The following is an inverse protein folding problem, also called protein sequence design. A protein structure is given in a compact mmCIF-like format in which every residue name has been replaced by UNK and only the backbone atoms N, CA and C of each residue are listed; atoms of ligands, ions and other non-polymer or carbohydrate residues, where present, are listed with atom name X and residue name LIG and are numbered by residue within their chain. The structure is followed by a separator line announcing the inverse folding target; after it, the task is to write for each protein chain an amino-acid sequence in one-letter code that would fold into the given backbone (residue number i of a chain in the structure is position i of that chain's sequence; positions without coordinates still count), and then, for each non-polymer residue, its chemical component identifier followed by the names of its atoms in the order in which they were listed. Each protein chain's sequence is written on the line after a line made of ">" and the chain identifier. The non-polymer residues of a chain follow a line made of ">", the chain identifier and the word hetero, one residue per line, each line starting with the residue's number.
data_IF_562749864485
#
_entry.id   IF_562749864485
#
_cell.length_a   1.000
_cell.length_b   1.000
_cell.length_c   1.000
_cell.angle_alpha   90.00
_cell.angle_beta   90.00
_cell.angle_gamma   90.00
#
_symmetry.space_group_name_H-M   'P 1'
#
loop_
_entity.id
_entity.type
_entity.pdbx_description
1 polymer ?
#
# COMPACT_ATOMS: atom_id res chain seq x y z
N UNK A 1 2.26 -7.46 -24.05
CA UNK A 1 1.94 -6.38 -23.89
C UNK A 1 1.21 -5.06 -23.50
N UNK A 2 0.92 -5.39 -21.88
CA UNK A 2 -0.12 -5.08 -21.49
C UNK A 2 -0.21 -3.46 -21.38
N UNK A 3 0.90 -2.65 -21.51
CA UNK A 3 0.59 -1.35 -21.56
C UNK A 3 0.04 -0.68 -22.85
N UNK A 4 0.25 -1.26 -23.84
CA UNK A 4 0.01 -0.73 -25.52
C UNK A 4 -2.11 -1.23 -25.76
N UNK A 5 -2.74 -1.54 -24.68
CA UNK A 5 -4.02 -1.11 -24.67
C UNK A 5 -4.83 -0.30 -25.06
N UNK A 6 -5.96 -0.43 -25.52
CA UNK A 6 -6.84 0.66 -25.22
C UNK A 6 -6.65 1.45 -23.90
N UNK A 7 -6.68 2.97 -23.60
CA UNK A 7 -6.76 3.51 -22.61
C UNK A 7 -8.41 4.26 -22.27
N UNK A 8 -8.96 3.97 -21.41
CA UNK A 8 -10.31 4.26 -20.68
C UNK A 8 -9.80 5.68 -19.76
N UNK A 9 -10.24 6.95 -20.64
CA UNK A 9 -9.64 7.90 -19.50
C UNK A 9 -10.91 8.35 -18.41
N UNK A 10 -11.98 7.87 -18.96
CA UNK A 10 -12.90 8.66 -18.22
C UNK A 10 -13.26 7.30 -16.86
N UNK A 11 -12.57 6.12 -17.33
CA UNK A 11 -12.59 5.01 -16.16
C UNK A 11 -11.32 5.77 -15.62
N UNK A 12 -10.44 6.08 -15.88
CA UNK A 12 -9.06 6.37 -14.81
C UNK A 12 -9.58 7.44 -14.10
N UNK A 13 -9.99 8.73 -14.81
CA UNK A 13 -10.52 9.76 -14.09
C UNK A 13 -12.02 9.49 -12.82
N UNK A 14 -12.61 8.74 -13.29
CA UNK A 14 -13.51 8.07 -11.99
C UNK A 14 -12.71 7.50 -10.78
N UNK A 15 -11.91 6.46 -11.47
CA UNK A 15 -10.95 5.68 -10.87
C UNK A 15 -10.42 6.44 -9.60
N UNK A 16 -9.80 7.35 -9.82
CA UNK A 16 -9.07 8.16 -9.02
C UNK A 16 -9.90 9.41 -8.49
N UNK A 17 -11.17 9.77 -9.15
CA UNK A 17 -12.21 10.56 -8.04
C UNK A 17 -12.28 10.11 -6.93
N UNK A 18 -12.17 8.91 -6.77
CA UNK A 18 -13.07 7.75 -6.01
C UNK A 18 -12.42 6.94 -5.00
N UNK A 19 -11.09 7.01 -5.53
CA UNK A 19 -10.03 6.18 -4.57
C UNK A 19 -9.78 6.95 -3.74
N UNK A 20 -9.41 6.15 -2.47
CA UNK A 20 -8.65 6.33 -1.45
C UNK A 20 -7.68 5.49 -0.73
N UNK A 21 -6.85 5.88 -0.21
CA UNK A 21 -6.25 4.67 0.88
C UNK A 21 -6.78 3.77 1.68
N UNK A 22 -6.38 3.08 2.18
CA UNK A 22 -7.06 2.31 2.65
C UNK A 22 -5.97 1.41 3.76
N UNK A 23 -5.83 1.65 4.53
CA UNK A 23 -5.24 1.18 5.86
C UNK A 23 -5.50 0.68 6.76
N UNK A 24 -4.62 -0.08 7.93
CA UNK A 24 -5.39 -0.97 8.95
C UNK A 24 -6.41 0.52 9.83
N UNK A 25 -6.15 1.25 10.07
CA UNK A 25 -7.10 2.07 11.01
C UNK A 25 -8.24 2.27 9.86
N UNK A 26 -8.40 2.36 8.58
CA UNK A 26 -9.31 2.41 8.01
C UNK A 26 -10.38 1.20 7.78
N UNK A 27 -9.51 0.17 7.97
CA UNK A 27 -10.35 -1.43 7.99
C UNK A 27 -11.04 -1.40 9.21
N UNK A 28 -10.36 -0.70 10.29
CA UNK A 28 -10.72 -0.94 11.71
C UNK A 28 -11.61 -0.46 12.10
N UNK A 29 -11.92 0.96 11.69
CA UNK A 29 -13.16 1.73 11.31
C UNK A 29 -14.36 1.44 10.35
N UNK A 30 -14.09 1.20 9.34
CA UNK A 30 -14.83 0.19 8.69
C UNK A 30 -15.75 -0.88 9.64
N UNK A 31 -14.95 -1.61 10.17
CA UNK A 31 -15.65 -2.71 10.56
C UNK A 31 -16.75 -1.91 12.19
N UNK A 32 -15.82 -1.38 12.63
CA UNK A 32 -16.71 -0.39 13.81
C UNK A 32 -18.24 0.53 13.42
N UNK A 33 -17.77 0.73 12.17
CA UNK A 33 -19.29 1.27 11.85
C UNK A 33 -19.95 0.07 11.39
N UNK A 34 -19.91 -1.25 10.67
CA UNK A 34 -20.85 -2.00 10.14
C UNK A 34 -21.46 -2.26 11.75
N UNK A 35 -20.37 -2.69 12.42
CA UNK A 35 -21.12 -3.16 14.14
C UNK A 35 -22.25 -2.46 14.76
N UNK A 36 -21.72 -0.63 14.24
CA UNK A 36 -22.68 0.39 15.11
C UNK A 36 -23.98 -0.08 14.48
N UNK A 37 -24.13 -0.13 12.79
CA UNK A 37 -25.07 -0.14 11.67
C UNK A 37 -26.30 -1.57 12.35
N UNK A 38 -25.30 -2.63 12.30
CA UNK A 38 -25.87 -4.43 12.99
C UNK A 38 -24.71 -4.65 14.54
N UNK A 39 -25.53 -4.49 15.76
CA UNK A 39 -24.84 -4.73 16.75
C UNK A 39 -24.74 -6.37 16.90
N UNK A 40 -25.42 -7.30 15.79
CA UNK A 40 -24.84 -8.74 15.63
C UNK A 40 -23.63 -9.34 15.06
N UNK A 41 -22.91 -7.90 14.55
CA UNK A 41 -22.18 -8.28 13.75
C UNK A 41 -20.50 -8.34 15.02
N UNK A 42 -20.93 -7.95 15.96
CA UNK A 42 -19.44 -8.37 17.17
C UNK A 42 -19.35 -9.53 17.40
N UNK A 43 -17.68 -9.35 17.57
CA UNK A 43 -17.35 -10.49 17.49
C UNK A 43 -16.89 -11.53 15.92
N UNK A 44 -17.36 -10.74 15.49
CA UNK A 44 -17.70 -11.78 13.49
C UNK A 44 -16.20 -11.30 13.29
N UNK A 45 -15.46 -11.81 12.30
CA UNK A 45 -14.71 -11.83 10.83
C UNK A 45 -15.28 -10.53 10.06
N UNK A 46 -14.43 -10.09 9.69
CA UNK A 46 -14.61 -9.01 8.53
C UNK A 46 -15.23 -10.04 7.19
N UNK A 47 -14.71 -11.44 6.94
CA UNK A 47 -16.01 -12.39 6.20
C UNK A 47 -17.37 -12.47 6.27
N UNK A 48 -17.53 -13.03 7.87
CA UNK A 48 -18.48 -13.17 8.17
C UNK A 48 -20.05 -11.66 8.26
N UNK A 49 -18.90 -10.55 8.17
CA UNK A 49 -19.95 -9.31 8.54
C UNK A 49 -19.98 -8.73 6.94
N UNK A 50 -19.70 -9.57 5.61
CA UNK A 50 -19.41 -9.10 4.34
C UNK A 50 -18.48 -8.49 3.79
N UNK A 51 -17.56 -7.94 5.05
CA UNK A 51 -16.69 -6.61 4.45
C UNK A 51 -15.44 -7.07 3.64
N UNK A 52 -14.59 -6.81 2.72
CA UNK A 52 -13.67 -7.32 2.10
C UNK A 52 -12.39 -7.13 2.85
N UNK A 53 -11.63 -8.08 2.62
CA UNK A 53 -10.69 -8.82 3.18
C UNK A 53 -9.38 -7.77 3.33
N UNK A 54 -8.56 -7.84 4.69
CA UNK A 54 -7.74 -6.94 4.50
C UNK A 54 -5.89 -7.69 4.50
N UNK A 55 -5.31 -7.22 3.54
CA UNK A 55 -4.18 -7.59 3.82
C UNK A 55 -2.83 -7.04 3.37
N UNK A 56 -3.26 -5.86 3.57
CA UNK A 56 -2.41 -4.37 3.67
C UNK A 56 -2.50 -3.69 3.18
N UNK A 57 -1.61 -2.38 3.36
CA UNK A 57 -2.23 -0.90 2.13
C UNK A 57 -2.19 -1.27 1.07
N UNK A 58 -4.19 -0.66 1.09
CA UNK A 58 -4.27 -0.42 -0.25
C UNK A 58 -4.95 0.76 -0.91
N UNK A 59 -4.99 0.99 -2.44
CA UNK A 59 -5.81 2.19 -2.86
C UNK A 59 -7.23 1.40 -3.28
N UNK A 60 -8.48 1.36 -2.35
CA UNK A 60 -9.26 1.22 -3.11
C UNK A 60 -10.51 2.17 -3.89
N UNK A 61 -11.27 1.61 -4.79
CA UNK A 61 -12.05 2.65 -5.75
C UNK A 61 -13.47 2.29 -5.62
N UNK A 62 -14.45 2.42 -5.87
CA UNK A 62 -15.63 1.78 -6.08
C UNK A 62 -16.31 2.80 -7.93
N UNK A 63 -16.27 2.09 -8.90
CA UNK A 63 -16.51 2.71 -9.96
C UNK A 63 -17.78 1.94 -10.64
N UNK A 64 -19.14 2.40 -10.77
CA UNK A 64 -20.23 1.57 -11.43
C UNK A 64 -20.29 -0.01 -10.87
N UNK A 65 -20.13 0.48 -9.43
CA UNK A 65 -20.77 -0.76 -8.77
C UNK A 65 -19.28 -1.70 -8.54
N UNK A 66 -18.52 -1.93 -8.79
CA UNK A 66 -17.21 -2.63 -8.74
C UNK A 66 -16.13 -2.09 -7.49
N UNK A 67 -15.75 -2.88 -7.18
CA UNK A 67 -14.89 -2.43 -5.56
C UNK A 67 -13.74 -2.84 -6.48
N UNK A 68 -12.76 -1.95 -7.09
CA UNK A 68 -11.35 -2.09 -7.15
C UNK A 68 -10.26 -1.50 -6.01
N UNK A 69 -9.34 -2.70 -5.54
CA UNK A 69 -8.08 -3.00 -4.44
C UNK A 69 -6.90 -2.88 -5.51
N UNK A 70 -6.28 -1.96 -5.16
CA UNK A 70 -4.83 -2.05 -5.65
C UNK A 70 -3.69 -2.09 -4.48
N UNK A 71 -3.31 -3.34 -4.30
CA UNK A 71 -1.83 -3.12 -3.01
C UNK A 71 -0.69 -3.26 -3.81
N UNK A 72 0.31 -3.60 -3.27
CA UNK A 72 1.86 -3.37 -3.79
C UNK A 72 1.89 -4.56 -4.78
N UNK A 73 1.68 -5.59 -4.58
CA UNK A 73 1.98 -6.94 -5.13
C UNK A 73 1.33 -6.43 -7.21
N UNK A 74 -0.17 -5.65 -6.81
CA UNK A 74 -0.16 -5.01 -8.34
C UNK A 74 0.81 -4.32 -9.13
N UNK A 75 1.23 -2.87 -8.54
CA UNK A 75 2.57 -2.25 -8.95
C UNK A 75 4.04 -3.35 -9.04
N UNK A 76 3.99 -3.98 -8.08
CA UNK A 76 5.17 -4.57 -8.44
C UNK A 76 5.20 -5.87 -9.61
N UNK A 77 4.04 -6.75 -9.81
CA UNK A 77 3.72 -6.97 -11.41
C UNK A 77 4.09 -6.21 -12.35
N UNK A 78 2.95 -5.39 -12.48
CA UNK A 78 3.27 -4.19 -13.37
C UNK A 78 4.79 -3.52 -13.47
N UNK A 79 5.63 -3.06 -12.20
CA UNK A 79 7.04 -2.86 -12.46
C UNK A 79 7.83 -4.10 -13.11
N UNK A 80 7.52 -5.51 -12.77
CA UNK A 80 8.39 -6.78 -12.98
C UNK A 80 9.58 -6.75 -12.05
N UNK A 81 8.87 -5.78 -10.60
CA UNK A 81 9.71 -6.39 -9.50
C UNK A 81 9.21 -7.42 -8.75
N UNK A 82 10.10 -7.77 -7.66
CA UNK A 82 9.41 -9.11 -6.53
C UNK A 82 8.87 -8.28 -6.02
N UNK A 83 7.38 -9.17 -5.28
CA UNK A 83 6.97 -8.65 -4.13
C UNK A 83 8.01 -8.72 -2.71
N UNK A 84 8.80 -7.90 -2.78
CA UNK A 84 9.86 -8.43 -1.21
C UNK A 84 10.31 -6.90 -1.09
N UNK A 85 10.80 -6.58 -0.24
CA UNK A 85 11.41 -5.30 0.37
C UNK A 85 10.92 -5.39 1.89
N UNK A 86 11.20 -4.04 2.75
CA UNK A 86 10.77 -3.43 3.58
C UNK A 86 10.14 -2.27 4.05
N UNK A 87 8.96 -2.30 5.12
CA UNK A 87 8.14 -0.85 5.15
C UNK A 87 9.50 -0.29 6.01
N UNK A 88 9.22 1.19 5.64
CA UNK A 88 10.12 1.88 6.05
C UNK A 88 9.56 2.08 7.95
N UNK A 89 8.51 2.15 7.98
CA UNK A 89 7.39 2.85 9.16
C UNK A 89 7.66 1.60 10.32
N UNK A 90 8.39 0.59 9.98
CA UNK A 90 8.83 -1.14 11.07
C UNK A 90 9.80 -0.61 12.06
N UNK A 91 10.70 0.65 11.13
CA UNK A 91 11.77 1.20 11.89
C UNK A 91 11.84 2.10 12.94
N UNK A 92 11.10 2.63 13.19
CA UNK A 92 10.47 3.63 14.55
C UNK A 92 11.53 5.06 13.93
N UNK A 93 10.96 6.40 14.39
CA UNK A 93 11.67 7.55 14.52
C UNK A 93 12.91 7.94 15.31
N UNK A 94 13.82 6.76 15.85
CA UNK A 94 15.14 6.46 16.67
C UNK A 94 16.09 6.83 15.28
N UNK A 95 17.01 8.09 15.17
CA UNK A 95 18.16 8.74 14.83
C UNK A 95 19.08 7.46 14.12
N UNK A 96 19.15 6.48 14.36
CA UNK A 96 20.05 5.44 14.66
C UNK A 96 19.20 4.74 13.07
N UNK A 97 18.48 5.04 12.33
CA UNK A 97 17.59 4.66 11.05
C UNK A 97 18.50 4.30 10.20
N UNK A 98 19.33 5.24 10.01
CA UNK A 98 19.83 5.69 8.86
C UNK A 98 21.41 4.37 8.81
N UNK A 99 21.63 3.80 10.08
CA UNK A 99 22.48 3.05 10.06
C UNK A 99 21.97 1.78 9.60
N UNK A 100 20.84 1.41 10.48
CA UNK A 100 20.68 0.07 10.18
C UNK A 100 19.95 -0.13 8.55
N UNK A 101 19.50 1.07 7.69
CA UNK A 101 18.92 0.77 6.74
C UNK A 101 20.27 0.86 5.77
N UNK A 102 21.30 1.57 6.35
CA UNK A 102 22.59 1.50 5.21
C UNK A 102 23.12 -0.15 5.45
N UNK A 103 23.04 -0.42 6.50
CA UNK A 103 23.60 -2.58 6.83
C UNK A 103 22.74 -3.08 6.17
N UNK A 104 21.23 -2.97 5.67
CA UNK A 104 20.31 -3.84 5.18
C UNK A 104 20.14 -3.60 3.86
N UNK A 105 21.15 -2.60 3.43
CA UNK A 105 20.57 -2.00 1.49
C UNK A 105 22.02 -2.04 1.10
N UNK A 106 23.10 -2.02 1.79
CA UNK A 106 24.42 -2.23 1.46
C UNK A 106 25.27 -3.44 1.92
N UNK A 107 25.31 -4.25 0.97
CA UNK A 107 25.69 -6.25 0.80
C UNK A 107 27.22 -5.90 0.98
N UNK A 108 27.75 -4.38 0.83
CA UNK A 108 29.14 -3.92 0.72
C UNK A 108 29.39 -2.42 1.07
N UNK A 109 29.28 -1.90 2.86
CA UNK A 109 29.31 -0.91 2.57
C UNK A 109 30.77 0.60 2.35
N UNK A 110 31.60 -0.28 1.04
CA UNK A 110 32.60 0.35 0.88
C UNK A 110 32.30 0.90 -0.24
N UNK A 111 31.07 0.80 -0.38
CA UNK A 111 30.13 1.21 -1.97
C UNK A 111 29.28 2.43 -1.48
N UNK A 112 29.13 2.62 0.05
CA UNK A 112 28.74 3.82 0.69
C UNK A 112 29.39 5.05 0.04
N UNK A 113 28.36 6.09 -0.64
CA UNK A 113 28.63 7.34 -1.18
C UNK A 113 29.80 6.90 -2.93
N UNK A 114 29.60 5.42 -3.96
CA UNK A 114 30.23 5.20 -4.69
C UNK A 114 28.85 5.09 -5.72
N UNK A 115 27.91 4.69 -5.26
CA UNK A 115 26.36 4.30 -6.09
C UNK A 115 25.58 5.66 -6.36
N UNK A 116 25.53 6.35 -7.69
CA UNK A 116 24.74 7.40 -7.81
C UNK A 116 23.33 7.31 -7.49
N UNK A 117 22.90 8.25 -6.24
CA UNK A 117 21.64 8.20 -5.95
C UNK A 117 21.41 7.90 -4.72
N UNK A 118 22.54 6.88 -3.92
CA UNK A 118 21.97 6.88 -2.04
C UNK A 118 23.29 8.15 -1.35
N UNK A 119 23.25 9.17 -2.03
CA UNK A 119 23.12 10.42 -1.24
C UNK A 119 23.17 11.71 -1.49
N UNK A 120 21.81 11.75 -2.70
CA UNK A 120 20.93 12.27 -3.05
C UNK A 120 19.61 12.63 -2.68
N UNK A 121 19.69 12.11 -1.16
CA UNK A 121 17.84 12.27 -0.54
C UNK A 121 18.02 13.68 0.90
N UNK A 122 18.22 14.81 0.06
CA UNK A 122 17.95 15.68 0.42
C UNK A 122 16.46 15.97 0.68
N UNK A 123 15.97 15.89 2.07
CA UNK A 123 14.15 16.28 2.70
C UNK A 123 14.29 17.38 3.31
N UNK A 124 13.30 18.51 3.09
CA UNK A 124 12.83 19.78 3.51
C UNK A 124 11.83 19.12 4.44
#
# INVERSE_FOLDING_TARGET
>A
NMLNGPIYPDLLKKFWMKAKAFDKVEAKQEELAAIERDPSLKGKSRKEMGLLEFSGKQIRSNICGMNLAFSPIHFNALLGLDNSGIELDVFEKDTRYRDDLLALICTDLKLKGKVKGLTDVWWY
#
